data_IF_106929223527
#
_entry.id   IF_106929223527
#
_cell.length_a   1.000
_cell.length_b   1.000
_cell.length_c   1.000
_cell.angle_alpha   90.00
_cell.angle_beta   90.00
_cell.angle_gamma   90.00
#
_symmetry.space_group_name_H-M   'P 1'
#
loop_
_entity.id
_entity.type
_entity.pdbx_description
1 polymer ?
#
# COMPACT_ATOMS: atom_id res chain seq x y z
N UNK A 1 -74.24 -51.90 -2.89
CA UNK A 1 -74.12 -50.77 -3.83
C UNK A 1 -73.83 -51.77 -4.97
N UNK A 2 -74.64 -51.80 -6.14
CA UNK A 2 -74.21 -52.22 -7.10
C UNK A 2 -72.94 -52.11 -7.98
N UNK A 3 -72.00 -52.90 -8.23
CA UNK A 3 -70.86 -52.92 -9.19
C UNK A 3 -71.05 -51.87 -9.71
N UNK A 4 -71.67 -51.07 -10.73
CA UNK A 4 -71.81 -50.14 -11.70
C UNK A 4 -71.53 -48.67 -11.01
N UNK A 5 -72.08 -48.64 -9.70
CA UNK A 5 -71.62 -47.35 -8.80
C UNK A 5 -70.60 -47.33 -7.89
N UNK A 6 -69.37 -48.21 -7.99
CA UNK A 6 -68.79 -48.91 -7.63
C UNK A 6 -67.43 -48.54 -8.14
N UNK A 7 -67.54 -48.92 -9.48
CA UNK A 7 -66.57 -48.76 -10.63
C UNK A 7 -66.95 -47.08 -10.95
N UNK A 8 -67.67 -46.51 -11.02
CA UNK A 8 -67.85 -44.98 -11.09
C UNK A 8 -67.34 -44.37 -9.61
N UNK A 9 -67.47 -44.86 -8.52
CA UNK A 9 -66.31 -43.67 -7.71
C UNK A 9 -64.89 -44.16 -7.86
N UNK A 10 -64.82 -45.39 -8.07
CA UNK A 10 -63.12 -45.10 -8.63
C UNK A 10 -62.53 -44.79 -9.88
N UNK A 11 -63.29 -44.55 -10.68
CA UNK A 11 -63.21 -43.46 -11.98
C UNK A 11 -62.95 -42.16 -11.63
N UNK A 12 -64.08 -41.55 -11.00
CA UNK A 12 -64.01 -40.10 -9.97
C UNK A 12 -63.02 -39.50 -9.31
N UNK A 13 -62.19 -40.80 -8.68
CA UNK A 13 -61.25 -40.62 -7.78
C UNK A 13 -60.23 -40.76 -8.65
N UNK A 14 -59.95 -41.41 -9.58
CA UNK A 14 -58.93 -41.26 -10.39
C UNK A 14 -58.98 -40.28 -10.99
N UNK A 15 -59.75 -39.85 -11.53
CA UNK A 15 -60.11 -38.30 -11.89
C UNK A 15 -59.55 -37.11 -11.26
N UNK A 16 -60.27 -37.03 -10.54
CA UNK A 16 -59.57 -35.74 -8.81
C UNK A 16 -57.92 -36.68 -8.89
N UNK A 17 -57.47 -37.67 -8.33
CA UNK A 17 -56.04 -37.60 -8.48
C UNK A 17 -55.22 -37.32 -9.46
N UNK A 18 -55.57 -37.93 -10.91
CA UNK A 18 -54.78 -37.22 -11.88
C UNK A 18 -54.42 -36.01 -12.22
N UNK A 19 -55.67 -35.47 -12.07
CA UNK A 19 -56.00 -33.47 -11.98
C UNK A 19 -55.03 -32.79 -11.47
N UNK A 20 -55.38 -33.63 -10.19
CA UNK A 20 -54.32 -33.03 -8.69
C UNK A 20 -53.08 -33.04 -8.71
N UNK A 21 -52.55 -34.58 -9.48
CA UNK A 21 -50.75 -34.53 -9.92
C UNK A 21 -50.67 -33.87 -10.61
N UNK A 22 -51.16 -33.44 -11.83
CA UNK A 22 -50.76 -32.54 -12.72
C UNK A 22 -50.91 -31.05 -12.35
N UNK A 23 -51.40 -31.00 -11.57
CA UNK A 23 -50.88 -29.75 -10.66
C UNK A 23 -49.63 -29.60 -9.53
N UNK A 24 -49.85 -30.46 -9.04
CA UNK A 24 -48.48 -30.64 -8.23
C UNK A 24 -47.26 -30.17 -8.49
N UNK A 25 -46.67 -28.83 -8.27
CA UNK A 25 -44.80 -28.36 -8.25
C UNK A 25 -44.13 -28.31 -7.77
N UNK A 26 -44.38 -28.78 -6.69
CA UNK A 26 -43.22 -29.25 -5.41
C UNK A 26 -43.74 -30.57 -4.37
N UNK A 27 -42.61 -31.12 -3.81
CA UNK A 27 -42.75 -32.40 -2.81
C UNK A 27 -43.54 -32.50 -1.70
N UNK A 28 -44.47 -31.00 -1.64
CA UNK A 28 -45.09 -30.49 -0.05
C UNK A 28 -46.44 -30.74 -1.04
N UNK A 29 -46.76 -30.42 -2.00
CA UNK A 29 -47.68 -30.87 -2.97
C UNK A 29 -47.96 -32.44 -2.96
N UNK A 30 -47.27 -33.19 -3.23
CA UNK A 30 -47.01 -34.42 -3.60
C UNK A 30 -47.42 -35.47 -2.05
N UNK A 31 -46.67 -34.83 -1.03
CA UNK A 31 -47.23 -34.93 0.17
C UNK A 31 -48.38 -34.69 0.81
N UNK A 32 -48.69 -33.61 0.43
CA UNK A 32 -50.83 -33.23 0.80
C UNK A 32 -51.52 -34.27 0.02
N UNK A 33 -51.01 -34.87 -1.25
CA UNK A 33 -51.88 -35.89 -2.27
C UNK A 33 -52.26 -37.11 -1.04
N UNK A 34 -50.49 -37.84 -1.39
CA UNK A 34 -50.18 -38.76 -0.66
C UNK A 34 -51.83 -38.98 0.69
N UNK A 35 -51.36 -37.98 1.66
CA UNK A 35 -52.22 -38.00 2.72
C UNK A 35 -53.79 -37.61 2.37
N UNK A 36 -54.13 -37.20 1.41
CA UNK A 36 -55.28 -37.12 0.92
C UNK A 36 -55.86 -38.15 0.38
N UNK A 37 -55.27 -39.04 -0.01
CA UNK A 37 -55.45 -40.20 -0.71
C UNK A 37 -55.36 -41.93 -0.41
N UNK A 38 -54.22 -41.80 0.29
CA UNK A 38 -53.33 -42.94 0.96
C UNK A 38 -53.42 -43.13 2.32
N UNK A 39 -53.69 -41.87 3.02
CA UNK A 39 -53.24 -42.04 4.59
C UNK A 39 -54.34 -43.07 5.31
N UNK A 40 -53.89 -43.46 6.32
CA UNK A 40 -54.28 -44.80 6.61
C UNK A 40 -56.13 -44.71 7.60
N UNK A 41 -55.88 -43.03 8.01
CA UNK A 41 -57.13 -42.73 8.82
C UNK A 41 -58.19 -42.43 7.97
N UNK A 42 -57.87 -41.32 7.22
CA UNK A 42 -58.80 -40.62 6.20
C UNK A 42 -58.76 -40.56 4.94
N UNK A 43 -57.51 -41.15 4.31
CA UNK A 43 -57.31 -41.47 2.72
C UNK A 43 -58.58 -41.52 2.21
N UNK A 44 -58.90 -41.17 0.79
CA UNK A 44 -60.03 -41.65 0.14
C UNK A 44 -59.84 -42.98 -0.60
N UNK A 45 -58.92 -43.78 -0.62
CA UNK A 45 -58.45 -45.12 -1.23
C UNK A 45 -58.69 -45.91 0.22
N UNK A 46 -58.53 -45.33 1.42
CA UNK A 46 -58.85 -45.91 2.55
C UNK A 46 -60.03 -46.30 3.08
N UNK A 47 -60.57 -45.16 2.60
CA UNK A 47 -62.37 -45.43 2.87
C UNK A 47 -62.97 -45.99 2.08
N UNK A 48 -62.55 -45.98 0.56
CA UNK A 48 -63.18 -46.96 0.03
C UNK A 48 -63.09 -48.34 0.80
N UNK A 49 -62.00 -48.82 0.65
CA UNK A 49 -61.29 -49.85 1.62
C UNK A 49 -62.33 -50.43 2.54
N UNK A 50 -62.40 -49.21 3.33
CA UNK A 50 -63.47 -49.95 5.00
C UNK A 50 -64.91 -50.09 4.27
N UNK A 51 -65.09 -49.76 3.21
CA UNK A 51 -66.86 -49.87 2.30
C UNK A 51 -66.66 -51.79 1.95
N UNK A 52 -65.47 -51.94 2.14
CA UNK A 52 -66.00 -53.85 1.11
C UNK A 52 -66.62 -54.23 2.01
N UNK A 53 -67.26 -53.98 3.55
CA UNK A 53 -67.72 -54.81 4.56
C UNK A 53 -69.60 -54.95 4.18
N UNK A 54 -69.30 -53.18 3.37
CA UNK A 54 -70.85 -53.56 3.23
C UNK A 54 -71.58 -54.20 1.79
N UNK A 55 -70.48 -54.52 1.10
CA UNK A 55 -70.64 -55.48 -0.49
C UNK A 55 -71.05 -56.60 -0.09
N UNK A 56 -72.35 -57.33 -0.89
CA UNK A 56 -72.43 -58.36 -0.87
C UNK A 56 -71.35 -59.66 -1.04
N UNK A 57 -71.65 -60.75 0.35
CA UNK A 57 -69.95 -61.81 0.13
C UNK A 57 -69.57 -62.03 -1.22
N UNK A 58 -70.45 -62.20 -2.28
CA UNK A 58 -70.04 -62.85 -3.71
C UNK A 58 -69.09 -61.23 -4.84
N UNK A 59 -68.98 -60.43 -4.25
CA UNK A 59 -68.97 -58.88 -4.86
C UNK A 59 -67.30 -58.65 -4.27
N UNK A 60 -67.04 -58.82 -3.36
CA UNK A 60 -66.24 -58.45 -2.30
C UNK A 60 -64.87 -58.59 -2.48
N UNK A 61 -64.49 -59.70 -3.31
CA UNK A 61 -63.29 -60.28 -3.65
C UNK A 61 -62.77 -59.12 -4.95
N UNK A 62 -64.09 -58.89 -5.99
CA UNK A 62 -63.72 -58.10 -7.11
C UNK A 62 -63.33 -56.65 -6.74
N UNK A 63 -64.45 -55.97 -5.80
CA UNK A 63 -64.17 -54.87 -5.36
C UNK A 63 -62.88 -54.37 -4.28
N UNK A 64 -62.31 -55.45 -3.72
CA UNK A 64 -61.11 -55.12 -2.72
C UNK A 64 -59.86 -55.08 -3.67
N UNK A 65 -59.70 -56.49 -5.01
CA UNK A 65 -58.72 -55.76 -6.59
C UNK A 65 -58.91 -54.38 -6.86
N UNK A 66 -59.85 -54.25 -7.28
CA UNK A 66 -60.38 -52.75 -7.97
C UNK A 66 -59.37 -51.37 -7.33
N UNK A 67 -59.81 -51.94 -5.93
CA UNK A 67 -59.71 -50.56 -5.13
C UNK A 67 -57.72 -50.85 -4.81
N UNK A 68 -57.24 -51.76 -4.43
CA UNK A 68 -55.88 -52.17 -4.89
C UNK A 68 -55.12 -51.75 -5.86
N UNK A 69 -55.94 -52.06 -6.77
CA UNK A 69 -55.17 -51.52 -8.20
C UNK A 69 -55.64 -50.05 -8.70
N UNK A 70 -56.15 -49.54 -7.81
CA UNK A 70 -56.12 -47.87 -8.18
C UNK A 70 -55.42 -47.74 -6.76
N UNK A 71 -54.89 -48.26 -5.71
CA UNK A 71 -53.69 -47.86 -4.69
C UNK A 71 -52.52 -47.64 -5.46
N UNK A 72 -52.27 -49.03 -5.90
CA UNK A 72 -51.26 -49.09 -6.57
C UNK A 72 -50.62 -48.36 -7.99
N UNK A 73 -51.51 -47.88 -7.90
CA UNK A 73 -51.57 -47.12 -9.33
C UNK A 73 -51.47 -45.15 -9.06
N UNK A 74 -51.61 -45.18 -7.66
CA UNK A 74 -51.75 -44.11 -7.19
C UNK A 74 -50.34 -43.79 -6.56
N UNK A 75 -49.76 -44.75 -5.77
CA UNK A 75 -48.49 -44.96 -5.35
C UNK A 75 -47.24 -44.58 -6.51
N UNK A 76 -47.77 -45.65 -7.67
CA UNK A 76 -46.82 -45.39 -8.66
C UNK A 76 -46.65 -44.34 -9.11
N UNK A 77 -47.48 -43.12 -9.73
CA UNK A 77 -47.91 -42.05 -10.05
C UNK A 77 -47.33 -40.97 -9.15
N UNK A 78 -47.42 -41.34 -8.14
CA UNK A 78 -46.78 -40.28 -6.64
C UNK A 78 -45.05 -40.76 -6.95
N UNK A 79 -44.61 -41.68 -6.82
CA UNK A 79 -43.29 -42.26 -7.13
C UNK A 79 -42.68 -41.64 -8.14
N UNK A 80 -43.32 -41.91 -9.32
CA UNK A 80 -42.44 -41.12 -10.66
C UNK A 80 -42.70 -39.29 -10.73
N UNK A 81 -43.67 -38.62 -9.92
CA UNK A 81 -43.48 -37.77 -10.14
C UNK A 81 -43.03 -37.41 -8.97
N UNK A 82 -42.38 -37.69 -8.15
CA UNK A 82 -41.34 -37.91 -7.08
C UNK A 82 -39.98 -38.02 -7.99
N UNK A 83 -39.81 -38.66 -8.67
CA UNK A 83 -38.52 -38.64 -9.29
C UNK A 83 -38.42 -37.67 -10.31
N UNK A 84 -38.87 -37.48 -10.67
CA UNK A 84 -39.15 -36.41 -12.10
C UNK A 84 -38.61 -34.92 -11.52
N UNK A 85 -39.59 -34.33 -10.28
CA UNK A 85 -39.29 -33.19 -9.21
C UNK A 85 -37.67 -33.37 -8.82
N UNK A 86 -37.27 -34.79 -8.54
CA UNK A 86 -35.72 -34.38 -7.79
C UNK A 86 -34.57 -34.32 -8.95
N UNK A 87 -34.99 -35.11 -10.31
CA UNK A 87 -33.84 -35.01 -11.59
C UNK A 87 -34.45 -33.40 -12.14
N UNK A 88 -35.65 -32.33 -11.50
CA UNK A 88 -35.30 -30.77 -12.67
C UNK A 88 -33.99 -30.22 -11.16
N UNK A 89 -33.88 -30.51 -9.96
CA UNK A 89 -33.34 -29.81 -9.01
C UNK A 89 -31.28 -29.90 -9.35
N UNK A 90 -30.95 -28.72 -9.51
CA UNK A 90 -29.27 -28.87 -9.16
C UNK A 90 -29.19 -29.74 -8.52
N UNK A 91 -27.64 -30.55 -8.98
CA UNK A 91 -27.14 -31.13 -7.80
C UNK A 91 -26.69 -30.32 -6.83
N UNK A 92 -27.30 -30.56 -5.55
CA UNK A 92 -26.54 -29.65 -4.01
C UNK A 92 -25.21 -30.02 -3.99
N UNK A 93 -24.85 -28.41 -4.43
CA UNK A 93 -23.27 -28.26 -4.07
C UNK A 93 -22.50 -27.88 -5.61
N UNK A 94 -23.49 -27.78 -6.69
CA UNK A 94 -23.58 -27.28 -8.04
C UNK A 94 -22.97 -25.81 -7.66
N UNK A 95 -21.45 -25.49 -8.23
CA UNK A 95 -21.10 -24.19 -8.00
C UNK A 95 -21.79 -23.39 -9.63
N UNK A 96 -22.33 -22.21 -9.03
CA UNK A 96 -22.51 -21.38 -9.81
C UNK A 96 -21.92 -20.83 -10.72
N UNK A 97 -21.33 -21.45 -11.93
CA UNK A 97 -20.16 -20.89 -12.55
C UNK A 97 -20.92 -19.53 -13.70
N UNK A 98 -22.02 -18.78 -13.49
CA UNK A 98 -22.25 -17.74 -13.89
C UNK A 98 -22.18 -16.67 -13.08
N UNK A 99 -21.73 -16.85 -12.05
CA UNK A 99 -22.24 -15.76 -10.62
C UNK A 99 -20.28 -15.34 -11.11
N UNK A 100 -19.99 -14.16 -10.64
CA UNK A 100 -18.73 -13.31 -10.87
C UNK A 100 -18.14 -13.95 -9.84
N UNK A 101 -16.87 -14.55 -10.04
CA UNK A 101 -15.63 -15.01 -8.64
C UNK A 101 -15.72 -13.60 -7.53
N UNK A 102 -14.81 -13.74 -7.22
CA UNK A 102 -14.76 -12.86 -5.83
C UNK A 102 -13.49 -11.91 -6.73
N UNK A 103 -13.29 -10.92 -6.93
CA UNK A 103 -12.77 -9.94 -7.32
C UNK A 103 -11.54 -10.07 -6.61
N UNK A 104 -10.30 -10.24 -7.49
CA UNK A 104 -9.18 -10.15 -6.83
C UNK A 104 -9.00 -8.58 -6.60
N UNK A 105 -8.33 -7.80 -4.81
CA UNK A 105 -7.71 -6.58 -4.60
C UNK A 105 -6.67 -6.57 -5.36
N UNK A 106 -6.60 -5.39 -6.22
CA UNK A 106 -5.58 -4.88 -7.23
C UNK A 106 -4.76 -4.28 -6.02
N UNK A 107 -3.71 -4.60 -5.85
CA UNK A 107 -2.36 -3.40 -5.49
C UNK A 107 -1.97 -2.24 -5.87
N UNK A 108 -1.80 -1.32 -4.47
CA UNK A 108 -2.07 0.33 -5.01
C UNK A 108 -0.28 0.35 -4.80
N UNK A 109 0.27 0.96 -5.49
CA UNK A 109 1.43 1.96 -5.40
C UNK A 109 1.26 3.12 -4.02
N UNK A 110 2.21 2.74 -3.34
CA UNK A 110 2.09 3.78 -2.07
C UNK A 110 2.40 5.30 -2.81
N UNK A 111 1.93 5.90 -1.77
CA UNK A 111 1.66 7.58 -2.05
C UNK A 111 3.26 7.92 -2.17
N UNK A 112 3.66 7.67 -1.03
CA UNK A 112 5.46 7.87 -1.28
C UNK A 112 6.55 7.33 -2.45
N UNK A 113 5.98 6.32 -2.65
CA UNK A 113 6.85 5.80 -3.72
C UNK A 113 6.19 6.09 -5.34
N UNK A 114 5.13 6.68 -5.33
CA UNK A 114 4.38 7.39 -6.68
C UNK A 114 5.35 8.43 -6.70
N UNK A 115 5.48 9.48 -5.43
CA UNK A 115 6.38 10.74 -5.23
C UNK A 115 7.73 10.53 -6.03
N UNK A 116 8.39 9.34 -5.06
CA UNK A 116 9.57 9.01 -5.25
C UNK A 116 10.19 9.06 -6.84
N UNK A 117 8.95 7.94 -7.37
CA UNK A 117 8.66 7.71 -8.73
C UNK A 117 9.06 8.97 -10.00
N UNK A 118 8.01 9.64 -9.33
CA UNK A 118 7.89 11.14 -10.37
C UNK A 118 9.12 12.18 -9.73
N UNK A 119 9.72 11.86 -8.76
CA UNK A 119 10.81 12.77 -8.94
C UNK A 119 11.88 12.19 -9.80
N UNK A 120 12.31 10.95 -9.23
CA UNK A 120 13.36 9.99 -10.09
C UNK A 120 13.10 10.66 -11.72
N UNK A 121 11.79 10.35 -12.16
CA UNK A 121 11.37 10.77 -13.64
C UNK A 121 11.85 12.27 -13.78
N UNK A 122 11.93 12.87 -13.11
CA UNK A 122 11.82 14.37 -13.59
C UNK A 122 13.33 14.80 -13.64
N UNK A 123 14.19 14.39 -12.55
CA UNK A 123 15.52 14.39 -12.90
C UNK A 123 16.65 13.97 -13.45
N UNK A 124 16.02 12.50 -13.82
CA UNK A 124 16.44 11.31 -15.01
C UNK A 124 16.37 12.49 -16.63
N UNK A 125 15.07 13.25 -16.80
CA UNK A 125 14.83 13.89 -18.07
C UNK A 125 15.56 14.60 -17.87
N UNK A 126 16.61 15.32 -16.94
CA UNK A 126 16.90 16.55 -16.73
C UNK A 126 18.61 15.68 -16.65
N UNK A 127 18.93 14.65 -17.01
CA UNK A 127 20.32 14.74 -17.27
C UNK A 127 20.93 14.02 -15.78
N UNK A 128 20.35 13.67 -14.66
CA UNK A 128 20.99 13.17 -13.53
C UNK A 128 21.11 11.68 -13.05
N UNK A 129 21.60 11.69 -12.56
CA UNK A 129 22.28 9.89 -12.16
C UNK A 129 21.35 9.74 -10.82
N UNK A 130 20.70 8.34 -10.65
CA UNK A 130 19.99 7.97 -9.48
C UNK A 130 21.05 6.85 -8.66
N UNK A 131 21.03 7.49 -7.53
CA UNK A 131 22.08 6.62 -7.13
C UNK A 131 21.54 6.05 -5.98
N UNK A 132 21.43 5.10 -5.22
CA UNK A 132 21.37 4.39 -3.41
C UNK A 132 22.58 4.69 -2.57
N UNK A 133 22.50 4.53 -1.66
CA UNK A 133 23.82 4.64 -0.56
C UNK A 133 23.69 3.97 0.75
N UNK A 134 24.13 3.56 1.72
CA UNK A 134 24.39 2.51 3.11
C UNK A 134 23.28 3.48 4.10
N UNK A 135 22.66 3.09 4.73
CA UNK A 135 21.37 3.35 5.97
C UNK A 135 22.40 4.03 7.16
N UNK A 136 23.54 2.70 7.00
CA UNK A 136 24.20 3.06 8.16
C UNK A 136 25.69 3.54 7.38
N UNK A 137 26.29 5.08 8.17
CA UNK A 137 27.18 5.64 7.97
C UNK A 137 28.07 5.95 9.10
N UNK A 138 29.39 6.46 8.67
CA UNK A 138 30.42 6.92 9.31
C UNK A 138 29.97 8.56 9.57
N UNK A 139 30.79 9.36 10.92
CA UNK A 139 30.94 10.62 11.14
C UNK A 139 31.40 11.64 9.96
N UNK A 140 32.42 11.23 9.80
CA UNK A 140 33.44 11.56 8.54
C UNK A 140 32.01 12.00 7.47
N UNK A 141 31.43 11.22 6.97
CA UNK A 141 30.78 11.30 5.37
C UNK A 141 29.31 11.89 5.63
N UNK A 142 28.74 11.54 7.19
CA UNK A 142 27.75 12.59 7.70
C UNK A 142 27.55 13.57 8.09
N UNK A 143 29.26 14.09 8.51
CA UNK A 143 29.03 15.15 9.13
C UNK A 143 30.77 16.29 9.06
N UNK A 144 31.55 15.38 9.02
CA UNK A 144 32.77 16.12 8.75
C UNK A 144 33.10 16.12 7.28
N UNK A 145 33.27 16.34 6.77
CA UNK A 145 33.30 16.22 5.11
C UNK A 145 32.29 17.14 4.89
N UNK A 146 30.97 17.43 5.32
CA UNK A 146 29.82 18.62 5.28
C UNK A 146 30.19 19.34 5.78
N UNK A 147 31.51 19.96 6.24
CA UNK A 147 31.85 20.94 6.78
C UNK A 147 31.08 21.04 8.17
N UNK A 148 30.98 19.95 8.87
CA UNK A 148 30.43 20.06 10.09
C UNK A 148 31.40 19.29 11.35
N UNK A 149 32.74 19.94 11.72
CA UNK A 149 33.69 19.49 12.50
C UNK A 149 32.43 19.11 14.00
N UNK A 150 33.72 18.04 15.18
CA UNK A 150 33.11 17.45 16.01
C UNK A 150 31.82 19.05 16.95
N UNK A 151 32.56 19.75 17.11
CA UNK A 151 32.20 20.92 17.95
C UNK A 151 30.83 21.60 17.14
N UNK A 152 30.17 21.34 16.07
CA UNK A 152 29.56 22.24 15.50
C UNK A 152 28.23 22.16 15.72
N UNK A 153 27.11 23.43 16.03
CA UNK A 153 26.30 23.36 16.73
C UNK A 153 24.92 22.60 15.61
N UNK A 154 24.81 22.39 14.99
CA UNK A 154 24.41 21.93 13.60
C UNK A 154 24.21 20.33 14.11
N UNK A 155 25.34 20.16 14.40
CA UNK A 155 24.75 18.10 14.65
C UNK A 155 24.29 17.79 16.22
N UNK A 156 24.06 18.91 17.18
CA UNK A 156 23.01 18.86 17.84
C UNK A 156 21.68 19.10 17.58
N UNK A 157 21.35 19.82 16.37
CA UNK A 157 20.08 20.17 15.56
C UNK A 157 19.85 18.90 15.03
N UNK A 158 20.39 17.74 14.43
CA UNK A 158 20.22 16.56 13.69
C UNK A 158 19.13 15.48 14.38
N UNK A 159 19.99 15.59 15.83
CA UNK A 159 19.25 14.45 16.36
C UNK A 159 19.57 12.80 16.69
N UNK A 160 21.09 12.83 16.02
CA UNK A 160 21.43 11.63 15.37
C UNK A 160 21.44 10.46 16.48
N UNK A 161 20.86 9.03 15.40
CA UNK A 161 20.84 7.77 16.25
C UNK A 161 22.43 7.25 15.83
N UNK A 162 23.16 7.31 17.39
CA UNK A 162 24.36 6.38 16.90
C UNK A 162 24.41 4.87 17.38
N UNK A 163 25.10 4.20 16.37
CA UNK A 163 25.01 2.68 16.51
C UNK A 163 25.94 2.34 17.68
N UNK A 164 25.43 1.59 18.49
CA UNK A 164 26.67 0.31 19.64
C UNK A 164 27.62 -0.38 18.83
N UNK A 165 27.77 -1.09 17.36
CA UNK A 165 28.27 -2.14 16.89
C UNK A 165 29.26 -1.34 15.59
N UNK A 166 30.57 -1.76 15.90
CA UNK A 166 31.49 -1.91 14.80
C UNK A 166 31.17 -2.65 13.47
N UNK A 167 31.15 -2.09 12.26
CA UNK A 167 30.60 -2.57 10.72
C UNK A 167 31.80 -3.33 10.60
N UNK A 168 31.89 -4.59 10.90
CA UNK A 168 32.51 -5.63 10.49
C UNK A 168 33.12 -5.92 9.19
N UNK A 169 34.77 -5.45 9.19
CA UNK A 169 35.46 -5.70 7.87
C UNK A 169 34.85 -3.84 6.86
N UNK A 170 34.57 -3.25 7.24
CA UNK A 170 33.81 -2.15 6.42
C UNK A 170 35.78 -1.54 6.58
N UNK A 171 36.16 -0.63 5.15
CA UNK A 171 37.08 0.56 5.09
C UNK A 171 36.69 1.61 6.12
N UNK A 172 35.77 1.50 6.13
CA UNK A 172 34.93 3.11 7.33
C UNK A 172 35.66 3.00 8.52
N UNK A 173 36.51 2.50 9.45
CA UNK A 173 37.23 2.98 9.99
C UNK A 173 38.76 3.06 9.64
N UNK A 174 39.03 2.96 8.45
CA UNK A 174 40.42 3.20 8.17
C UNK A 174 40.37 4.97 7.77
N UNK A 175 39.56 5.62 7.90
CA UNK A 175 39.55 7.11 7.78
C UNK A 175 39.50 7.73 9.19
N UNK A 176 39.89 7.19 10.19
CA UNK A 176 40.00 8.06 11.51
C UNK A 176 41.60 8.26 11.45
N UNK A 177 42.28 8.13 10.32
CA UNK A 177 43.42 8.86 10.64
C UNK A 177 43.14 10.15 10.34
N UNK A 178 43.39 10.84 11.71
CA UNK A 178 43.25 12.76 11.37
C UNK A 178 44.95 12.78 11.02
N UNK A 179 45.01 12.96 10.25
CA UNK A 179 46.42 13.75 9.93
C UNK A 179 46.82 14.77 11.23
N UNK A 180 48.25 14.87 11.53
CA UNK A 180 48.01 16.17 12.30
C UNK A 180 48.03 17.26 11.40
N UNK A 181 48.25 18.78 11.63
CA UNK A 181 48.28 19.89 11.26
C UNK A 181 49.41 19.58 10.11
N UNK A 182 50.54 18.74 9.86
CA UNK A 182 51.31 18.72 8.69
C UNK A 182 50.94 17.32 7.93
N UNK A 183 50.14 16.98 8.05
CA UNK A 183 49.43 16.11 7.06
C UNK A 183 50.10 14.78 6.91
N UNK A 184 51.17 14.19 8.52
CA UNK A 184 51.75 12.68 8.67
C UNK A 184 50.26 12.10 9.13
N UNK A 185 50.49 10.70 9.47
CA UNK A 185 49.32 10.09 9.79
C UNK A 185 49.69 10.34 11.61
N UNK A 186 48.92 10.53 12.44
CA UNK A 186 49.19 10.68 13.81
C UNK A 186 48.97 8.71 14.15
N UNK A 187 50.29 8.67 14.64
CA UNK A 187 50.58 7.44 15.17
C UNK A 187 49.26 7.35 16.70
N UNK A 188 48.24 6.30 16.35
CA UNK A 188 47.37 6.27 17.55
C UNK A 188 47.97 5.12 17.80
N UNK A 189 49.39 4.57 18.08
CA UNK A 189 49.87 3.11 18.32
C UNK A 189 50.57 3.85 20.08
N UNK A 190 49.66 4.44 20.71
CA UNK A 190 50.77 5.05 22.34
C UNK A 190 49.12 5.42 23.05
N UNK A 191 47.88 5.42 22.32
CA UNK A 191 46.89 5.77 23.48
C UNK A 191 46.15 4.67 23.37
N UNK A 192 46.41 3.77 24.27
CA UNK A 192 45.27 2.86 24.59
C UNK A 192 43.93 3.23 24.16
N UNK A 193 43.36 1.97 23.16
CA UNK A 193 42.07 1.33 22.74
C UNK A 193 41.26 2.60 23.32
N UNK A 194 40.44 3.48 22.30
CA UNK A 194 39.69 4.18 22.60
C UNK A 194 37.98 3.81 23.33
N UNK A 195 37.65 3.93 24.84
CA UNK A 195 36.78 3.21 25.29
C UNK A 195 35.84 3.15 24.48
N UNK A 196 35.20 2.00 24.88
CA UNK A 196 33.89 1.23 24.14
C UNK A 196 32.77 2.68 23.49
N UNK A 197 32.90 3.70 24.62
CA UNK A 197 31.90 4.56 24.09
C UNK A 197 32.63 5.54 22.83
N UNK A 198 33.48 6.06 22.29
CA UNK A 198 34.50 6.33 21.31
C UNK A 198 34.38 5.56 20.09
N UNK A 199 34.34 4.10 20.15
CA UNK A 199 33.80 3.61 19.23
C UNK A 199 32.53 3.25 18.55
N UNK A 200 31.54 3.44 19.62
CA UNK A 200 30.07 3.47 19.64
C UNK A 200 29.57 4.64 18.68
N UNK A 201 30.31 6.05 19.07
CA UNK A 201 30.63 7.21 18.19
C UNK A 201 30.97 7.31 16.67
N UNK A 202 31.30 6.26 16.55
CA UNK A 202 31.55 6.04 14.85
C UNK A 202 30.85 5.80 13.85
N UNK A 203 30.08 5.50 14.13
CA UNK A 203 28.72 4.86 12.89
C UNK A 203 27.36 5.20 13.48
N UNK A 204 26.33 5.67 13.25
CA UNK A 204 25.26 6.47 12.65
C UNK A 204 24.43 5.91 11.86
N UNK A 205 23.03 5.99 11.97
CA UNK A 205 21.94 5.81 10.71
C UNK A 205 22.02 7.40 10.29
N UNK A 206 22.09 7.38 9.24
CA UNK A 206 22.64 8.80 8.45
C UNK A 206 21.05 9.54 8.88
N UNK A 207 21.65 10.94 9.22
CA UNK A 207 20.75 11.97 9.16
C UNK A 207 20.09 12.80 7.88
N UNK A 208 21.02 12.53 6.64
CA UNK A 208 20.60 12.73 5.46
C UNK A 208 21.05 12.21 4.26
N UNK A 209 21.19 12.32 3.32
CA UNK A 209 21.57 11.29 1.83
C UNK A 209 22.94 11.87 1.64
N UNK A 210 23.27 13.30 2.08
CA UNK A 210 24.40 13.84 1.81
C UNK A 210 25.67 12.85 1.41
N UNK A 211 25.87 12.10 2.54
CA UNK A 211 26.77 11.42 2.67
C UNK A 211 27.33 10.63 1.65
N UNK A 212 26.22 10.35 0.85
CA UNK A 212 26.14 9.71 -0.72
C UNK A 212 27.00 10.60 -1.97
N UNK A 213 26.70 11.79 -1.65
CA UNK A 213 27.38 12.45 -2.36
C UNK A 213 28.87 12.76 -2.33
N UNK A 214 29.48 12.82 -0.52
CA UNK A 214 30.83 13.04 -0.41
C UNK A 214 31.20 11.97 -1.67
N UNK A 215 30.62 10.32 -0.78
CA UNK A 215 31.32 9.33 -1.73
C UNK A 215 31.11 9.38 -3.07
N UNK A 216 30.61 9.89 -3.74
CA UNK A 216 30.54 10.21 -5.15
C UNK A 216 31.75 11.02 -5.46
N UNK A 217 31.65 11.83 -5.31
CA UNK A 217 33.16 12.99 -5.68
C UNK A 217 34.46 12.85 -5.21
N UNK A 218 34.42 11.54 -4.01
CA UNK A 218 35.71 10.60 -3.63
C UNK A 218 36.06 9.97 -4.82
N UNK A 219 34.87 9.36 -5.57
CA UNK A 219 35.42 8.58 -6.93
C UNK A 219 35.38 8.51 -7.93
N UNK A 220 34.67 9.83 -8.02
CA UNK A 220 34.52 10.13 -9.73
C UNK A 220 34.82 11.81 -9.59
N UNK A 221 35.49 11.95 -10.94
CA UNK A 221 35.33 14.15 -10.92
C UNK A 221 34.46 14.26 -11.82
N UNK A 222 34.22 15.73 -11.64
CA UNK A 222 33.46 16.48 -12.41
C UNK A 222 33.12 16.03 -13.72
N UNK A 223 32.24 16.59 -14.74
CA UNK A 223 30.97 17.10 -13.76
C UNK A 223 30.01 16.08 -13.83
N UNK A 224 29.50 16.31 -12.27
CA UNK A 224 28.22 15.83 -12.03
C UNK A 224 26.61 16.11 -11.73
N UNK A 225 26.04 15.07 -11.46
CA UNK A 225 24.66 15.54 -11.40
C UNK A 225 24.09 14.12 -10.88
N UNK A 226 23.49 14.42 -10.05
CA UNK A 226 23.16 13.19 -9.08
C UNK A 226 21.92 13.21 -7.87
N UNK A 227 21.30 12.86 -8.28
CA UNK A 227 19.89 12.62 -6.85
C UNK A 227 20.47 10.98 -5.74
N UNK A 228 20.06 11.40 -4.73
CA UNK A 228 19.87 10.27 -3.41
C UNK A 228 18.60 10.09 -2.77
N UNK A 229 18.03 9.56 -3.39
CA UNK A 229 16.84 8.85 -2.25
C UNK A 229 17.13 8.10 -1.87
N UNK A 230 16.47 8.56 -0.76
CA UNK A 230 16.52 7.40 0.59
C UNK A 230 15.97 7.91 1.87
N UNK A 231 16.03 6.55 2.88
CA UNK A 231 15.52 6.81 3.83
C UNK A 231 16.85 7.52 5.28
N UNK A 232 15.97 8.40 5.92
CA UNK A 232 17.05 9.62 6.64
C UNK A 232 16.32 8.64 7.91
N UNK A 233 17.22 9.30 9.30
CA UNK A 233 16.77 8.39 10.66
C UNK A 233 16.87 10.00 11.55
N UNK A 234 16.57 10.61 12.41
CA UNK A 234 16.65 11.44 13.44
C UNK A 234 15.76 10.80 14.70
N UNK A 235 16.15 11.13 15.90
CA UNK A 235 15.58 11.74 17.16
C UNK A 235 14.30 12.76 17.19
N UNK A 236 13.91 12.44 16.56
CA UNK A 236 12.51 13.55 15.92
C UNK A 236 11.10 13.05 16.74
N UNK A 237 10.62 13.49 17.84
CA UNK A 237 9.24 12.85 18.36
C UNK A 237 8.65 12.74 17.28
N UNK A 238 8.03 11.49 17.33
CA UNK A 238 6.41 11.29 16.48
C UNK A 238 5.36 11.90 17.09
N UNK A 239 4.75 12.98 15.87
CA UNK A 239 3.80 13.90 15.62
C UNK A 239 3.07 14.35 14.23
N UNK A 240 2.21 14.96 13.97
CA UNK A 240 1.67 15.33 12.60
C UNK A 240 2.13 15.30 11.69
N UNK A 241 3.52 15.79 11.45
CA UNK A 241 4.79 16.30 11.02
C UNK A 241 5.99 15.98 11.01
N UNK A 242 6.39 14.87 11.87
CA UNK A 242 8.12 14.41 11.90
C UNK A 242 7.43 12.84 12.80
N UNK A 243 8.51 12.56 12.15
CA UNK A 243 8.71 10.45 12.40
C UNK A 243 10.34 10.76 12.53
N UNK A 244 10.47 9.69 13.31
CA UNK A 244 12.17 9.43 13.62
C UNK A 244 12.83 8.75 12.23
N UNK A 245 11.95 8.32 11.51
CA UNK A 245 12.36 7.85 10.09
C UNK A 245 11.75 8.49 8.99
N UNK A 246 12.50 8.70 8.19
CA UNK A 246 11.24 9.45 6.87
C UNK A 246 12.30 9.35 5.65
N UNK A 247 12.17 9.92 4.80
CA UNK A 247 12.26 9.82 3.29
C UNK A 247 12.96 10.87 2.84
N UNK A 248 14.00 11.23 2.22
CA UNK A 248 14.39 12.62 1.50
C UNK A 248 14.98 12.20 0.36
N UNK A 249 15.05 13.65 -0.54
CA UNK A 249 15.86 13.50 -2.02
C UNK A 249 17.10 14.00 -1.62
N UNK A 250 18.18 14.08 -2.04
CA UNK A 250 19.20 15.03 -1.88
C UNK A 250 19.82 14.50 -3.34
N UNK A 251 20.32 16.43 -3.73
CA UNK A 251 20.56 16.27 -5.44
C UNK A 251 22.15 17.35 -5.20
N UNK A 252 22.60 16.90 -6.62
CA UNK A 252 24.15 17.90 -6.11
C UNK A 252 24.23 17.97 -7.60
N UNK A 253 24.90 19.23 -8.15
CA UNK A 253 25.37 19.26 -9.59
C UNK A 253 27.31 20.29 -9.42
N UNK A 254 27.96 19.68 -9.75
CA UNK A 254 29.03 19.80 -9.47
C UNK A 254 29.92 19.96 -11.15
N UNK A 255 30.73 20.88 -11.23
CA UNK A 255 31.15 21.36 -12.62
C UNK A 255 31.75 22.96 -12.57
N UNK A 256 32.82 23.07 -13.93
CA UNK A 256 32.83 24.85 -13.95
C UNK A 256 32.32 25.38 -14.40
N UNK A 257 31.90 26.87 -13.34
CA UNK A 257 31.15 27.66 -14.02
C UNK A 257 29.18 27.33 -13.49
N UNK A 258 29.01 26.12 -12.67
CA UNK A 258 27.97 26.30 -11.80
C UNK A 258 27.34 27.20 -10.94
N UNK A 259 25.75 27.63 -11.40
CA UNK A 259 25.37 28.98 -10.48
C UNK A 259 24.57 29.00 -9.66
N UNK A 260 24.26 30.13 -9.10
CA UNK A 260 22.69 30.44 -8.22
C UNK A 260 21.34 30.01 -9.31
N UNK A 261 22.15 30.91 -10.20
CA UNK A 261 20.63 30.65 -11.39
C UNK A 261 20.66 29.46 -11.96
N UNK A 262 21.29 28.30 -12.33
CA UNK A 262 20.83 26.98 -12.73
C UNK A 262 20.58 26.08 -11.52
N UNK A 263 20.66 26.72 -10.07
CA UNK A 263 20.16 25.88 -9.17
C UNK A 263 18.40 26.61 -9.41
N UNK A 264 18.43 27.75 -9.38
CA UNK A 264 16.95 28.20 -9.58
C UNK A 264 16.25 27.54 -10.86
N UNK A 265 16.83 27.42 -11.67
CA UNK A 265 16.31 26.80 -13.03
C UNK A 265 15.67 25.70 -12.89
N UNK A 266 16.89 24.72 -12.35
CA UNK A 266 16.41 23.43 -11.99
C UNK A 266 15.19 23.73 -10.98
N UNK A 267 15.03 23.99 -9.86
CA UNK A 267 13.57 24.19 -9.22
C UNK A 267 12.84 24.66 -9.82
N UNK A 268 12.71 25.57 -10.71
CA UNK A 268 11.36 26.33 -11.40
C UNK A 268 10.79 24.86 -12.26
N UNK A 269 11.76 24.47 -12.70
CA UNK A 269 11.48 23.03 -13.70
C UNK A 269 10.51 21.75 -13.02
N UNK A 270 11.71 21.56 -11.57
CA UNK A 270 11.16 20.21 -11.23
C UNK A 270 9.65 20.55 -10.49
N UNK A 271 9.46 22.03 -9.28
CA UNK A 271 8.63 22.19 -8.73
C UNK A 271 7.25 22.27 -9.86
N UNK A 272 7.57 22.35 -10.87
CA UNK A 272 6.22 23.06 -11.69
C UNK A 272 5.87 22.05 -12.55
N UNK A 273 6.77 20.31 -12.84
CA UNK A 273 6.63 19.49 -12.69
C UNK A 273 5.75 18.71 -12.04
N UNK A 274 5.95 18.87 -10.63
CA UNK A 274 5.45 18.21 -9.24
C UNK A 274 4.08 18.36 -9.14
N UNK A 275 3.98 19.71 -9.13
CA UNK A 275 2.57 21.37 -8.85
C UNK A 275 2.01 21.78 -9.25
N UNK A 276 2.44 21.42 -10.81
CA UNK A 276 1.62 22.47 -11.93
C UNK A 276 2.70 23.90 -11.80
N UNK A 277 1.17 24.78 -11.84
CA UNK A 277 1.29 26.91 -12.03
C UNK A 277 1.59 26.74 -10.93
N UNK A 278 3.15 27.05 -10.05
CA UNK A 278 2.96 27.32 -8.80
C UNK A 278 4.30 28.46 -9.06
N UNK A 279 4.31 29.35 -8.13
CA UNK A 279 5.40 30.45 -8.39
C UNK A 279 6.00 29.80 -6.92
N UNK A 280 7.60 30.21 -6.90
CA UNK A 280 8.38 29.79 -6.72
C UNK A 280 9.59 31.02 -6.05
N UNK A 281 9.73 30.77 -4.84
CA UNK A 281 10.69 32.10 -3.86
C UNK A 281 12.01 31.21 -2.89
N UNK A 282 12.97 32.01 -3.84
CA UNK A 282 14.37 31.92 -2.88
C UNK A 282 14.07 32.47 -1.34
N UNK A 283 14.32 31.99 -0.18
CA UNK A 283 14.55 32.75 0.70
C UNK A 283 16.25 32.38 1.57
N UNK A 284 16.68 33.17 1.87
CA UNK A 284 18.36 33.18 2.12
C UNK A 284 17.98 32.35 3.41
N UNK A 285 18.78 31.33 3.67
CA UNK A 285 19.19 30.90 4.68
C UNK A 285 20.13 30.47 5.05
N UNK A 286 20.93 29.55 6.23
CA UNK A 286 22.00 28.75 6.45
C UNK A 286 21.95 27.29 6.75
N UNK A 287 22.98 26.92 5.88
CA UNK A 287 23.67 25.50 5.99
C UNK A 287 24.58 25.48 6.32
N UNK A 288 25.81 24.57 7.11
CA UNK A 288 27.45 24.36 7.15
C UNK A 288 27.91 23.65 5.56
N UNK A 289 27.11 23.19 4.90
CA UNK A 289 27.59 22.73 4.08
C UNK A 289 27.37 23.63 2.30
N UNK A 290 26.82 24.56 2.43
CA UNK A 290 26.45 25.58 1.16
C UNK A 290 26.43 26.92 1.67
N UNK A 291 26.79 27.82 0.59
CA UNK A 291 27.25 28.99 0.55
C UNK A 291 27.07 29.82 -0.85
N UNK A 292 26.26 30.55 -0.71
CA UNK A 292 24.95 31.06 -0.44
C UNK A 292 24.34 29.87 0.09
N UNK A 293 23.27 29.90 0.86
CA UNK A 293 22.19 29.10 1.24
C UNK A 293 20.72 29.89 1.15
N UNK A 294 19.70 29.03 0.44
CA UNK A 294 18.28 28.97 0.86
C UNK A 294 17.62 28.33 0.76
N UNK A 295 16.14 28.68 1.59
CA UNK A 295 15.18 27.44 0.90
C UNK A 295 14.39 28.31 0.45
N UNK A 296 13.71 27.30 -0.22
CA UNK A 296 12.45 27.30 -1.89
C UNK A 296 11.30 26.85 -1.14
N UNK A 297 10.55 28.14 -1.09
CA UNK A 297 8.74 28.21 -0.85
C UNK A 297 8.58 28.17 -2.29
N UNK A 298 7.09 27.66 -2.21
CA UNK A 298 6.02 27.68 -3.34
C UNK A 298 4.76 28.04 -2.98
N UNK A 299 4.10 29.18 -3.82
CA UNK A 299 2.95 29.31 -3.35
C UNK A 299 1.89 28.54 -3.01
N UNK A 300 1.10 28.74 -1.58
CA UNK A 300 0.42 27.81 -1.38
C UNK A 300 -0.86 27.69 -2.29
N UNK A 301 -0.93 26.20 -2.72
CA UNK A 301 -1.84 25.42 -3.48
C UNK A 301 -3.27 25.60 -2.77
N UNK A 302 -3.35 25.30 -1.49
CA UNK A 302 -4.76 25.69 -0.93
C UNK A 302 -5.56 26.78 -1.00
N UNK A 303 -4.64 27.75 -1.03
CA UNK A 303 -5.31 29.43 -1.05
C UNK A 303 -4.62 30.12 -2.56
N UNK A 304 -4.10 29.47 -3.45
CA UNK A 304 -3.70 30.50 -4.53
C UNK A 304 -2.32 31.38 -3.72
N UNK A 305 -2.02 31.14 -2.80
CA UNK A 305 -0.80 32.28 -2.27
C UNK A 305 -1.93 33.32 -1.50
N UNK A 306 -2.85 33.46 -1.39
CA UNK A 306 -3.88 34.25 -0.56
C UNK A 306 -3.72 34.61 0.67
N UNK A 307 -2.98 33.42 2.12
CA UNK A 307 -2.76 33.20 3.25
C UNK A 307 -4.24 32.21 3.46
N UNK A 308 -4.01 31.45 4.46
CA UNK A 308 -4.87 30.46 4.57
C UNK A 308 -3.93 29.85 5.56
N UNK A 309 -4.51 28.86 6.49
CA UNK A 309 -4.31 28.18 7.99
C UNK A 309 -3.32 27.32 7.57
N UNK A 310 -3.21 26.54 6.28
CA UNK A 310 -2.08 25.37 5.83
C UNK A 310 -0.70 26.26 5.64
N UNK A 311 -0.97 27.60 5.03
CA UNK A 311 0.20 28.48 4.96
C UNK A 311 0.34 29.24 5.90
N UNK A 312 0.16 28.93 7.24
CA UNK A 312 -0.10 30.37 7.97
C UNK A 312 0.19 31.38 8.15
N UNK A 313 -1.05 31.65 7.00
CA UNK A 313 -1.46 32.85 6.45
C UNK A 313 -0.17 33.70 5.44
N UNK A 314 0.75 33.12 5.44
CA UNK A 314 2.08 33.65 4.44
C UNK A 314 1.76 33.40 3.23
N UNK A 315 1.12 32.67 2.70
CA UNK A 315 0.52 32.36 1.49
C UNK A 315 1.49 31.45 0.68
N UNK A 316 3.04 31.09 1.46
CA UNK A 316 3.56 30.24 0.87
C UNK A 316 4.12 29.00 1.61
N UNK A 317 4.61 28.07 1.03
CA UNK A 317 5.13 27.02 1.82
C UNK A 317 6.33 26.40 1.32
N UNK A 318 7.29 26.44 2.47
CA UNK A 318 8.51 25.79 2.25
C UNK A 318 8.73 24.30 2.14
N UNK A 319 9.49 23.60 0.99
CA UNK A 319 9.64 22.43 0.28
C UNK A 319 10.64 22.05 0.26
N UNK A 320 11.60 22.87 0.62
CA UNK A 320 13.47 22.31 0.82
C UNK A 320 14.30 23.74 0.94
N UNK A 321 15.47 22.78 1.36
CA UNK A 321 16.83 23.31 1.29
C UNK A 321 17.80 23.35 0.55
N UNK A 322 18.57 24.25 -0.48
CA UNK A 322 19.29 24.10 -0.80
C UNK A 322 20.48 25.03 -0.84
N UNK A 323 21.26 25.13 -1.75
CA UNK A 323 22.08 26.51 -1.97
C UNK A 323 23.93 26.10 -2.68
N UNK A 324 24.60 26.76 -2.79
CA UNK A 324 26.12 26.69 -3.57
C UNK A 324 26.65 25.78 -2.41
N UNK A 325 27.33 24.42 -2.99
CA UNK A 325 28.30 23.82 -2.45
C UNK A 325 29.73 24.77 -1.82
N UNK A 326 29.52 24.84 -0.36
CA UNK A 326 30.77 25.09 0.40
C UNK A 326 32.10 24.94 -0.09
N UNK A 327 33.19 25.62 -0.15
CA UNK A 327 34.10 25.03 -1.04
C UNK A 327 34.45 24.09 0.21
N UNK A 328 34.90 24.03 1.60
CA UNK A 328 35.12 23.16 2.25
C UNK A 328 34.81 22.06 2.07
N UNK A 329 33.92 21.72 1.65
CA UNK A 329 33.23 20.47 0.80
C UNK A 329 34.40 20.10 -0.48
N UNK A 330 34.46 20.71 -1.26
CA UNK A 330 35.06 20.43 -2.74
C UNK A 330 36.62 20.11 -1.53
N UNK A 331 36.94 20.67 -1.17
CA UNK A 331 38.90 20.72 -0.03
C UNK A 331 38.45 19.42 0.51
N UNK A 332 37.28 18.72 0.74
CA UNK A 332 37.26 17.65 1.75
C UNK A 332 37.30 16.48 0.92
N UNK A 333 37.08 16.28 -0.29
CA UNK A 333 36.89 15.46 -1.64
C UNK A 333 38.14 15.54 -2.19
N UNK A 334 39.52 16.22 -2.40
CA UNK A 334 39.78 16.98 -2.92
C UNK A 334 40.20 17.62 -4.60
N UNK A 335 38.99 18.79 -4.32
CA UNK A 335 38.49 19.17 -5.29
C UNK A 335 39.47 20.78 -5.12
N UNK A 336 39.45 21.23 -6.41
CA UNK A 336 39.72 22.61 -6.11
C UNK A 336 38.79 23.61 -6.43
N UNK A 337 38.05 24.47 -5.07
CA UNK A 337 37.17 25.32 -5.51
C UNK A 337 37.48 26.55 -6.29
N UNK A 338 38.55 27.02 -6.78
CA UNK A 338 38.95 27.96 -7.54
C UNK A 338 38.44 27.59 -8.79
N UNK A 339 38.46 26.38 -9.48
CA UNK A 339 38.21 25.96 -10.45
C UNK A 339 36.65 24.65 -10.83
N UNK A 340 36.04 24.59 -9.59
CA UNK A 340 35.11 23.95 -9.31
C UNK A 340 33.96 24.79 -8.82
N UNK A 341 32.69 24.69 -9.09
CA UNK A 341 31.44 25.55 -8.29
C UNK A 341 30.03 24.35 -8.73
N UNK A 342 29.21 24.74 -7.91
CA UNK A 342 28.63 23.32 -7.35
C UNK A 342 27.27 23.58 -6.88
N UNK A 343 25.80 22.81 -6.83
CA UNK A 343 25.12 23.74 -5.97
C UNK A 343 24.90 21.99 -5.48
N UNK A 344 23.43 21.91 -4.19
CA UNK A 344 23.37 20.66 -3.57
C UNK A 344 22.22 21.23 -3.43
N UNK A 345 20.95 20.37 -2.55
CA UNK A 345 19.73 20.84 -1.94
C UNK A 345 19.56 19.58 -1.65
N UNK A 346 18.55 19.29 -0.39
CA UNK A 346 17.64 18.24 0.55
C UNK A 346 16.03 18.60 0.52
N UNK A 347 15.27 17.65 -0.10
CA UNK A 347 13.63 17.43 0.33
C UNK A 347 13.37 16.38 0.78
N UNK A 348 12.33 16.69 1.63
CA UNK A 348 11.23 15.85 2.58
C UNK A 348 10.60 15.06 1.35
N UNK A 349 10.44 13.69 0.96
CA UNK A 349 9.47 13.21 0.27
C UNK A 349 8.34 13.09 1.27
N UNK A 350 7.93 12.89 2.01
CA UNK A 350 6.54 12.47 3.01
C UNK A 350 6.26 14.80 2.64
N UNK A 351 7.01 15.77 3.40
CA UNK A 351 6.66 16.49 2.64
C UNK A 351 5.96 17.42 1.83
N UNK A 352 6.47 16.54 0.26
CA UNK A 352 6.44 16.60 -1.01
C UNK A 352 4.90 15.75 -1.00
N UNK A 353 4.71 14.80 -0.38
CA UNK A 353 3.45 13.89 -0.60
C UNK A 353 2.45 14.64 -0.21
N UNK A 354 2.63 15.02 1.52
CA UNK A 354 1.55 15.30 2.05
C UNK A 354 1.05 16.75 1.63
N UNK A 355 1.87 17.63 0.62
CA UNK A 355 1.14 18.93 -0.19
C UNK A 355 0.64 18.29 -1.26
N UNK A 356 1.01 17.27 -1.82
CA UNK A 356 0.08 17.02 -3.55
C UNK A 356 -1.14 16.29 -2.97
N UNK A 357 -0.98 15.23 -2.04
CA UNK A 357 -2.11 14.88 -2.16
C UNK A 357 -2.96 15.20 -0.81
N UNK A 358 -2.98 16.33 -0.35
CA UNK A 358 -3.56 17.02 0.66
C UNK A 358 -3.49 16.05 2.30
N UNK A 359 -2.87 15.63 2.87
CA UNK A 359 -2.37 14.28 3.22
C UNK A 359 -1.66 15.28 4.39
N UNK A 360 -2.49 15.53 5.86
CA UNK A 360 -2.40 16.40 7.01
C UNK A 360 -1.80 16.06 8.21
N UNK A 361 -1.39 14.12 8.46
CA UNK A 361 -0.44 13.22 9.20
C UNK A 361 0.29 12.46 8.47
N UNK A 362 1.54 12.62 8.76
CA UNK A 362 2.42 12.17 7.97
C UNK A 362 2.20 10.42 8.34
N UNK A 363 1.69 10.41 9.52
CA UNK A 363 1.62 9.00 10.19
C UNK A 363 0.94 8.02 9.15
N UNK A 364 -0.35 8.27 8.79
CA UNK A 364 -0.54 7.68 7.85
C UNK A 364 -0.18 7.18 6.55
N UNK A 365 1.15 7.58 6.23
CA UNK A 365 2.09 6.62 5.53
C UNK A 365 2.78 5.99 6.11
N UNK A 366 2.73 5.26 7.36
CA UNK A 366 3.74 4.26 7.88
C UNK A 366 2.25 3.65 8.86
N UNK A 367 1.51 4.06 9.00
CA UNK A 367 0.39 2.92 9.19
C UNK A 367 0.08 1.87 8.84
N UNK A 368 -0.09 1.77 7.63
CA UNK A 368 -0.18 0.79 6.79
C UNK A 368 -1.43 0.46 6.67
N UNK A 369 -2.88 0.95 7.03
CA UNK A 369 -4.12 0.93 6.69
C UNK A 369 -4.65 1.12 5.07
N UNK A 370 -5.26 0.06 5.01
CA UNK A 370 -5.91 -0.23 3.49
C UNK A 370 -6.86 0.92 3.05
N UNK A 371 -7.35 1.16 3.79
CA UNK A 371 -8.30 2.03 3.61
C UNK A 371 -7.40 3.48 3.40
N UNK A 372 -6.24 4.18 3.64
CA UNK A 372 -5.48 5.23 3.44
C UNK A 372 -4.91 5.14 1.93
N UNK A 373 -4.39 3.88 2.25
CA UNK A 373 -3.93 3.46 0.49
C UNK A 373 -4.42 3.20 -0.50
N UNK A 374 -5.77 2.86 -0.29
CA UNK A 374 -7.09 2.47 -1.27
C UNK A 374 -7.38 4.09 -2.17
N UNK A 375 -7.10 5.47 -1.20
CA UNK A 375 -7.53 6.96 -1.62
C UNK A 375 -7.00 7.32 -2.70
N UNK A 376 -5.62 6.82 -3.16
CA UNK A 376 -4.69 7.30 -4.02
C UNK A 376 -5.39 6.28 -5.47
N UNK A 377 -4.75 6.75 -6.09
CA UNK A 377 -4.98 6.01 -7.71
C UNK A 377 -4.11 5.30 -7.86
N UNK A 378 -4.71 4.29 -9.20
CA UNK A 378 -4.37 3.27 -9.60
C UNK A 378 -2.95 3.20 -10.30
#
# INVERSE_FOLDING_TARGET
>A
MPETSVRAAIDTLRADFRARLAAAATDRDLQTLDDAFLSRRSGSVTTLLKQVGSVPPEERRGFGQLVNTLKAEIESALGERRAALVSTRPPSGAVDVTLAGRPIPMGRVHPLMRVRQQVEDIFTHMGYEILEGPEVEDDYHNFEALNMPPDHPARDMQDTLYLGVPIPGGTWGAHRRSTDARGAPSDVEGRGWAPEAQVRAATLLRTHTSAMQIRYMKTFPPPIRLIVPGRVYRRDNLDLSHTPMFQQFEGLVVGRGVTLADLKGTFEAMLRALFGDVRVRLRPSFFPYTEPSAEIDISCQSCGGAGCRTCKHTGWLEILGSGMVHPAVFEAVGYDPDEITGFAFGMGMERVAMLKYGVDDIRLFYENDLRFLEQFPL
#
